data_IF_808398039296
#
_entry.id   IF_808398039296
#
_cell.length_a   1.000
_cell.length_b   1.000
_cell.length_c   1.000
_cell.angle_alpha   90.00
_cell.angle_beta   90.00
_cell.angle_gamma   90.00
#
_symmetry.space_group_name_H-M   'P 1'
#
loop_
_entity.id
_entity.type
_entity.pdbx_description
1 polymer ?
#
# COMPACT_ATOMS: atom_id res chain seq x y z
N UNK A 1 -10.42 24.52 18.56
CA UNK A 1 -9.27 24.19 18.33
C UNK A 1 -9.35 22.60 17.55
N UNK A 2 -9.50 22.43 15.90
CA UNK A 2 -9.70 21.50 14.71
C UNK A 2 -8.48 21.79 14.54
N UNK A 3 -7.24 21.21 14.88
CA UNK A 3 -5.98 21.10 13.82
C UNK A 3 -5.42 19.50 13.47
N UNK A 4 -6.19 19.09 12.53
CA UNK A 4 -6.11 17.57 11.81
C UNK A 4 -5.65 18.17 10.03
N UNK A 5 -4.58 18.66 10.28
CA UNK A 5 -4.31 18.64 8.89
C UNK A 5 -4.09 16.98 8.14
N UNK A 6 -4.94 15.86 7.86
CA UNK A 6 -4.93 14.86 7.61
C UNK A 6 -5.55 15.03 5.56
N UNK A 7 -5.27 16.62 5.06
CA UNK A 7 -5.54 16.52 4.18
C UNK A 7 -4.96 15.79 2.96
N UNK A 8 -3.78 15.47 3.19
CA UNK A 8 -2.79 14.79 2.15
C UNK A 8 -1.49 13.62 2.35
N UNK A 9 -2.36 12.86 3.02
CA UNK A 9 -1.47 11.12 3.52
C UNK A 9 -1.55 10.47 2.70
N UNK A 10 -0.47 9.52 1.97
CA UNK A 10 -0.36 8.54 0.86
C UNK A 10 0.08 7.32 1.28
N UNK A 11 -1.08 6.33 1.46
CA UNK A 11 -1.56 4.87 1.79
C UNK A 11 -0.19 4.33 0.68
N UNK A 12 0.50 3.27 0.53
CA UNK A 12 0.99 2.42 -0.09
C UNK A 12 0.89 1.16 0.22
N UNK A 13 -0.17 0.36 -0.31
CA UNK A 13 -0.06 -1.17 0.09
C UNK A 13 1.19 -2.20 -0.70
N UNK A 14 1.78 -3.09 0.16
CA UNK A 14 2.70 -3.83 -0.56
C UNK A 14 2.56 -5.19 -0.61
N UNK A 15 2.38 -5.82 -0.94
CA UNK A 15 1.84 -7.88 -1.05
C UNK A 15 3.17 -8.36 -0.37
N UNK A 16 2.52 -9.24 0.70
CA UNK A 16 3.66 -10.48 1.55
C UNK A 16 4.19 -11.06 0.79
N UNK A 17 3.40 -11.24 -0.57
CA UNK A 17 3.99 -12.22 -0.92
C UNK A 17 4.84 -12.24 -2.05
N UNK A 18 5.48 -10.86 -2.11
CA UNK A 18 6.95 -10.28 -2.90
C UNK A 18 8.24 -11.27 -2.15
N UNK A 19 9.23 -11.78 -3.02
CA UNK A 19 10.34 -11.68 -2.37
C UNK A 19 10.87 -10.77 -1.73
N UNK A 20 11.83 -10.78 -0.68
CA UNK A 20 12.58 -9.46 0.10
C UNK A 20 13.11 -8.61 -0.53
N UNK A 21 13.77 -8.93 -1.67
CA UNK A 21 14.82 -8.36 -2.46
C UNK A 21 14.45 -7.19 -3.49
N UNK A 22 13.13 -8.16 -3.60
CA UNK A 22 12.07 -7.31 -4.66
C UNK A 22 11.19 -6.41 -3.71
N UNK A 23 10.59 -6.52 -2.70
CA UNK A 23 9.81 -5.42 -1.71
C UNK A 23 10.97 -4.28 -1.37
N UNK A 24 12.08 -4.42 -1.33
CA UNK A 24 13.24 -3.59 -0.89
C UNK A 24 13.14 -2.87 -2.42
N UNK A 25 13.73 -3.36 -3.42
CA UNK A 25 13.66 -2.72 -4.52
C UNK A 25 12.63 -1.69 -4.84
N UNK A 26 11.45 -2.45 -4.70
CA UNK A 26 9.93 -1.59 -5.35
C UNK A 26 9.85 -0.92 -4.25
N UNK A 27 10.20 -0.99 -2.82
CA UNK A 27 9.97 0.02 -2.15
C UNK A 27 10.91 1.15 -2.29
N UNK A 28 12.10 1.05 -2.33
CA UNK A 28 12.91 2.13 -2.58
C UNK A 28 12.91 2.97 -3.95
N UNK A 29 12.37 2.20 -5.01
CA UNK A 29 11.60 2.81 -6.37
C UNK A 29 10.58 4.21 -6.06
N UNK A 30 9.51 3.29 -5.19
CA UNK A 30 8.50 4.27 -4.71
C UNK A 30 8.78 5.92 -4.11
N UNK A 31 9.63 5.25 -2.66
CA UNK A 31 10.13 6.66 -2.02
C UNK A 31 10.91 7.37 -2.93
N UNK A 32 11.80 6.98 -3.86
CA UNK A 32 12.36 7.96 -4.54
C UNK A 32 11.27 8.84 -5.35
N UNK A 33 10.73 8.11 -5.71
CA UNK A 33 9.27 9.16 -6.71
C UNK A 33 8.58 9.97 -5.77
N UNK A 34 8.85 8.88 -4.27
CA UNK A 34 7.50 10.34 -3.22
C UNK A 34 8.29 11.51 -2.81
N UNK A 35 10.05 11.38 -2.56
CA UNK A 35 10.74 12.09 -2.64
C UNK A 35 10.54 13.21 -3.17
N UNK A 36 11.03 12.94 -5.14
CA UNK A 36 11.13 13.85 -5.63
C UNK A 36 9.72 14.34 -6.03
N UNK A 37 8.45 14.37 -6.03
CA UNK A 37 7.06 14.33 -5.93
C UNK A 37 6.77 15.68 -4.57
N UNK A 38 7.76 15.47 -3.35
CA UNK A 38 8.30 16.39 -2.14
C UNK A 38 7.14 15.84 -1.51
N UNK A 39 6.32 14.96 -1.03
CA UNK A 39 6.14 14.38 -0.55
C UNK A 39 6.85 13.75 1.06
N UNK A 40 6.61 14.29 2.31
CA UNK A 40 7.38 13.93 3.18
C UNK A 40 7.03 12.70 3.83
N UNK A 41 8.47 12.53 4.70
CA UNK A 41 8.08 10.71 4.93
C UNK A 41 7.00 10.77 6.17
N UNK A 42 6.95 11.59 6.93
CA UNK A 42 5.40 11.58 7.96
C UNK A 42 4.55 11.57 7.33
N UNK A 43 4.27 11.68 5.87
CA UNK A 43 2.69 11.70 5.28
C UNK A 43 2.49 10.37 4.64
N UNK A 44 3.73 9.35 4.59
CA UNK A 44 3.88 7.94 3.87
C UNK A 44 3.66 7.33 4.88
N UNK A 45 2.50 6.02 5.04
CA UNK A 45 2.12 4.92 5.26
C UNK A 45 2.04 3.87 4.41
N UNK A 46 2.90 3.22 4.90
CA UNK A 46 3.44 1.57 4.58
C UNK A 46 2.65 0.65 4.90
N UNK A 47 1.91 -0.20 3.83
CA UNK A 47 0.68 -1.26 4.48
C UNK A 47 0.77 -2.74 4.00
N UNK A 48 1.58 -3.65 4.41
CA UNK A 48 1.92 -5.20 4.22
C UNK A 48 0.76 -5.29 4.05
N UNK A 49 -0.05 -5.86 2.69
CA UNK A 49 -1.32 -6.76 2.31
C UNK A 49 -1.10 -8.22 2.50
N UNK A 50 -1.55 -8.51 3.89
CA UNK A 50 -1.41 -10.17 3.90
C UNK A 50 -2.48 -10.87 3.79
N UNK A 51 -2.58 -12.13 3.29
CA UNK A 51 -4.04 -13.05 3.03
C UNK A 51 -3.76 -13.99 4.43
N UNK A 52 -3.01 -13.65 5.49
CA UNK A 52 -3.15 -14.42 6.59
C UNK A 52 -2.01 -15.21 6.96
N UNK A 53 -0.67 -14.67 5.99
CA UNK A 53 0.82 -15.73 6.37
C UNK A 53 1.36 -14.88 7.02
N UNK A 54 1.20 -14.68 8.37
CA UNK A 54 1.70 -13.61 9.56
C UNK A 54 3.40 -13.62 9.17
N UNK A 55 4.22 -15.30 9.36
CA UNK A 55 5.47 -14.60 8.84
C UNK A 55 6.06 -14.35 7.32
N UNK A 56 5.34 -14.06 6.37
CA UNK A 56 5.70 -13.32 5.08
C UNK A 56 5.20 -12.32 5.89
N UNK A 57 4.36 -11.67 5.84
CA UNK A 57 3.70 -10.53 6.15
C UNK A 57 5.05 -9.77 7.11
N UNK A 58 5.61 -10.52 8.22
CA UNK A 58 6.47 -10.03 9.12
C UNK A 58 7.99 -9.67 8.41
N UNK A 59 8.24 -10.62 7.36
CA UNK A 59 9.27 -10.56 6.80
C UNK A 59 9.54 -9.03 5.44
N UNK A 60 8.28 -8.90 4.91
CA UNK A 60 8.28 -7.66 4.07
C UNK A 60 8.04 -6.77 4.99
N UNK A 61 7.22 -6.32 6.00
CA UNK A 61 7.37 -5.54 6.79
C UNK A 61 8.76 -4.98 7.36
N UNK A 62 9.52 -6.24 7.40
CA UNK A 62 11.23 -5.77 8.05
C UNK A 62 11.62 -4.80 7.02
N UNK A 63 11.54 -5.55 5.68
CA UNK A 63 12.30 -5.21 4.57
C UNK A 63 11.96 -3.87 4.42
N UNK A 64 10.11 -3.75 4.50
CA UNK A 64 9.98 -2.13 3.97
C UNK A 64 10.04 -0.96 5.37
N UNK A 65 10.12 -1.25 6.25
CA UNK A 65 10.92 -0.88 7.24
C UNK A 65 12.34 -0.49 7.52
N UNK A 66 12.69 -0.91 6.76
CA UNK A 66 14.36 -1.09 6.55
C UNK A 66 14.91 0.24 5.60
N UNK A 67 14.11 0.10 4.26
CA UNK A 67 14.03 0.72 3.39
C UNK A 67 13.24 2.35 3.11
N UNK A 68 12.50 2.38 3.77
CA UNK A 68 11.24 3.56 3.95
C UNK A 68 11.44 4.87 4.93
N UNK A 69 12.99 5.10 5.24
CA UNK A 69 13.53 6.13 5.92
C UNK A 69 12.40 6.64 6.88
N UNK A 70 12.11 5.39 7.49
CA UNK A 70 11.04 5.86 9.29
C UNK A 70 9.50 6.15 8.41
N UNK A 71 9.19 6.26 7.18
CA UNK A 71 7.76 5.86 7.40
C UNK A 71 7.44 5.25 8.12
N UNK A 72 5.76 5.36 8.42
CA UNK A 72 4.73 4.62 9.28
C UNK A 72 4.56 3.06 8.11
N UNK A 73 4.91 2.08 8.84
CA UNK A 73 5.11 0.56 8.23
C UNK A 73 3.50 0.36 9.19
N UNK A 74 2.44 -0.86 8.28
CA UNK A 74 1.39 -1.17 8.83
C UNK A 74 1.43 -3.00 8.44
N UNK A 75 1.34 -3.83 9.24
CA UNK A 75 0.89 -5.12 8.86
C UNK A 75 -0.59 -5.06 9.29
N UNK A 76 -1.23 -5.28 7.70
CA UNK A 76 -3.09 -5.63 7.95
C UNK A 76 -3.68 -6.99 7.97
N UNK A 77 -4.19 -6.81 9.25
CA UNK A 77 -4.85 -8.00 9.74
C UNK A 77 -6.16 -7.80 9.63
N UNK A 78 -6.90 -8.90 8.46
CA UNK A 78 -8.04 -9.08 8.42
C UNK A 78 -8.58 -9.50 9.64
N UNK A 79 -8.49 -10.17 10.76
CA UNK A 79 -9.11 -10.73 11.77
C UNK A 79 -9.34 -9.25 12.73
N UNK A 80 -8.59 -8.55 12.60
CA UNK A 80 -8.35 -6.96 13.50
C UNK A 80 -9.70 -6.14 12.95
N UNK A 81 -11.08 -6.56 13.91
CA UNK A 81 -11.81 -5.73 13.39
C UNK A 81 -11.89 -4.01 13.44
N UNK A 82 -10.72 -3.56 14.55
CA UNK A 82 -10.96 -2.18 14.47
C UNK A 82 -9.89 -1.52 13.66
N UNK A 83 -9.12 -2.31 12.51
CA UNK A 83 -8.49 -1.94 11.98
C UNK A 83 -8.79 -1.83 10.27
N UNK A 84 -10.28 -2.43 10.33
CA UNK A 84 -11.24 -2.10 9.19
C UNK A 84 -12.44 -1.55 8.88
N UNK A 85 -12.85 -0.57 7.85
CA UNK A 85 -13.58 0.35 7.69
C UNK A 85 -14.75 -0.55 6.23
N UNK A 86 -15.78 -0.26 6.86
CA UNK A 86 -16.98 -1.08 5.90
C UNK A 86 -17.44 -0.55 4.61
N UNK A 87 -16.81 -0.45 3.64
CA UNK A 87 -16.91 0.06 2.49
C UNK A 87 -18.09 0.15 1.37
N UNK A 88 -18.59 -1.66 1.57
CA UNK A 88 -19.68 -1.45 0.89
C UNK A 88 -20.50 -3.28 1.15
N UNK A 89 -21.89 -3.25 0.60
CA UNK A 89 -22.05 -4.93 0.48
C UNK A 89 -22.25 -5.14 -0.94
N UNK A 90 -21.31 -6.48 -1.26
CA UNK A 90 -21.73 -7.19 -2.46
C UNK A 90 -23.22 -7.39 -2.63
N UNK A 91 -23.71 -6.84 -4.05
CA UNK A 91 -25.47 -7.16 -4.15
C UNK A 91 -25.76 -8.80 -4.03
N UNK A 92 -26.90 -8.87 -3.23
CA UNK A 92 -27.49 -9.83 -2.72
C UNK A 92 -27.53 -10.19 -1.25
N UNK A 93 -26.09 -9.93 -0.72
CA UNK A 93 -25.40 -10.32 0.31
C UNK A 93 -26.33 -10.15 1.14
N UNK A 94 -27.45 -10.62 2.51
CA UNK A 94 -27.78 -10.30 3.69
C UNK A 94 -27.20 -10.10 4.99
N UNK A 95 -25.72 -10.68 5.08
CA UNK A 95 -25.26 -10.21 6.06
C UNK A 95 -23.17 -10.28 5.57
N UNK A 96 -22.35 -9.34 6.44
CA UNK A 96 -20.84 -9.93 5.48
C UNK A 96 -20.89 -7.89 4.76
N UNK A 97 -19.75 -8.13 4.06
CA UNK A 97 -19.15 -6.75 3.24
C UNK A 97 -17.75 -6.57 3.24
N UNK A 98 -17.51 -6.02 2.07
CA UNK A 98 -16.16 -5.64 1.89
C UNK A 98 -15.60 -4.66 2.91
N UNK A 99 -14.83 -4.98 3.84
CA UNK A 99 -14.11 -4.28 4.59
C UNK A 99 -12.46 -3.88 3.45
N UNK A 100 -11.66 -2.52 4.10
CA UNK A 100 -10.84 -2.49 3.57
C UNK A 100 -10.01 -1.46 4.82
N UNK A 101 -8.75 -1.84 4.93
CA UNK A 101 -7.95 -0.95 6.02
C UNK A 101 -8.18 0.28 6.23
N UNK A 102 -8.38 0.87 7.42
CA UNK A 102 -8.68 2.33 8.05
C UNK A 102 -7.73 3.41 7.02
N UNK A 103 -6.17 2.96 7.32
CA UNK A 103 -5.51 4.12 6.78
C UNK A 103 -5.37 3.62 5.22
N UNK A 104 -5.50 2.76 4.94
CA UNK A 104 -6.22 3.00 3.16
C UNK A 104 -7.11 3.59 2.73
N UNK A 105 -8.30 3.66 3.52
CA UNK A 105 -9.38 4.55 2.89
C UNK A 105 -9.91 5.57 3.38
N UNK A 106 -8.56 6.17 4.58
CA UNK A 106 -8.39 7.73 4.99
C UNK A 106 -7.55 8.47 4.43
N UNK A 107 -6.91 7.64 3.26
CA UNK A 107 -5.45 8.13 2.85
C UNK A 107 -6.26 9.16 1.27
N UNK A 108 -5.55 10.04 1.46
CA UNK A 108 -5.65 11.24 -0.05
C UNK A 108 -5.38 10.66 -1.46
N UNK A 109 -4.23 10.35 -1.26
CA UNK A 109 -3.41 8.87 -2.41
C UNK A 109 -3.23 7.49 -1.74
N UNK A 110 -3.48 6.93 -2.73
CA UNK A 110 -3.56 5.39 -2.50
C UNK A 110 -2.38 4.43 -3.60
N UNK A 111 -1.68 3.92 -3.26
CA UNK A 111 -0.56 3.69 -4.15
C UNK A 111 -0.44 1.79 -3.64
N UNK A 112 -1.28 0.76 -4.92
CA UNK A 112 -0.81 -0.48 -4.53
C UNK A 112 0.44 -1.13 -5.19
N UNK A 113 1.40 -1.84 -4.81
CA UNK A 113 2.43 -2.47 -4.66
C UNK A 113 2.82 -3.79 -5.14
N UNK A 114 2.81 -4.72 -6.11
CA UNK A 114 2.90 -5.98 -6.40
C UNK A 114 2.01 -6.49 -7.14
N UNK A 115 2.12 -7.66 -7.57
CA UNK A 115 0.89 -8.22 -8.21
C UNK A 115 -0.32 -8.79 -7.27
N UNK A 116 -1.69 -9.44 -8.28
CA UNK A 116 -2.77 -9.14 -8.42
C UNK A 116 -3.59 -8.06 -7.40
N UNK A 117 -2.47 -7.42 -6.88
CA UNK A 117 -3.28 -6.02 -5.92
C UNK A 117 -3.74 -4.81 -7.01
N UNK A 118 -4.82 -5.63 -7.66
CA UNK A 118 -5.61 -4.08 -8.91
C UNK A 118 -5.83 -2.99 -8.45
N UNK A 119 -4.73 -2.28 -9.00
CA UNK A 119 -4.70 -0.96 -8.94
C UNK A 119 -5.92 -0.20 -8.67
N UNK A 120 -6.83 -0.18 -7.18
CA UNK A 120 -8.01 0.27 -7.60
C UNK A 120 -7.71 1.66 -6.72
N UNK A 121 -8.05 2.78 -8.07
CA UNK A 121 -8.34 4.28 -8.05
C UNK A 121 -7.86 4.87 -8.97
N UNK A 122 -8.59 6.42 -10.03
CA UNK A 122 -8.20 7.03 -10.43
C UNK A 122 -6.83 7.73 -10.42
N UNK A 123 -6.80 7.96 -8.77
CA UNK A 123 -5.68 8.50 -8.05
C UNK A 123 -4.13 8.02 -8.30
N UNK A 124 -4.29 6.69 -8.19
CA UNK A 124 -3.38 5.87 -9.00
C UNK A 124 -2.77 5.67 -9.78
N UNK A 125 -3.80 5.90 -10.47
CA UNK A 125 -3.03 6.60 -12.24
C UNK A 125 -2.36 7.38 -12.53
N UNK A 126 -3.20 8.88 -11.58
CA UNK A 126 -2.16 9.98 -11.69
C UNK A 126 -1.01 9.88 -11.06
N UNK A 127 -0.97 9.74 -10.23
CA UNK A 127 0.54 9.21 -9.38
C UNK A 127 1.61 8.62 -10.51
N UNK A 128 0.61 7.14 -10.78
CA UNK A 128 1.66 6.36 -11.79
C UNK A 128 2.09 6.84 -12.79
N UNK A 129 1.19 7.66 -13.56
CA UNK A 129 1.42 8.78 -15.21
C UNK A 129 2.76 9.68 -14.24
N UNK A 130 2.62 10.75 -13.47
CA UNK A 130 3.20 12.00 -13.17
C UNK A 130 5.00 10.87 -12.91
N UNK A 131 4.90 10.20 -11.87
CA UNK A 131 5.54 9.11 -11.53
C UNK A 131 6.98 8.56 -12.68
N UNK A 132 5.49 8.65 -13.78
CA UNK A 132 6.53 7.43 -14.94
C UNK A 132 6.70 6.04 -14.55
N UNK A 133 6.06 5.43 -13.51
CA UNK A 133 6.02 4.36 -12.59
C UNK A 133 4.83 3.30 -14.15
N UNK A 134 5.13 3.01 -14.85
CA UNK A 134 4.28 2.55 -15.93
C UNK A 134 4.06 1.14 -15.59
N UNK A 135 2.59 0.27 -15.39
CA UNK A 135 1.68 -0.73 -14.93
C UNK A 135 2.57 -2.21 -15.54
N UNK A 136 3.27 -1.76 -16.60
CA UNK A 136 4.64 -3.10 -16.95
C UNK A 136 5.73 -2.62 -15.92
N UNK A 137 6.06 -1.92 -15.63
CA UNK A 137 7.66 -1.52 -14.88
C UNK A 137 6.88 -2.45 -13.06
N UNK A 138 5.75 -2.07 -13.05
CA UNK A 138 5.18 -2.74 -11.88
C UNK A 138 5.35 -4.41 -12.24
N UNK A 139 5.01 -4.75 -13.28
CA UNK A 139 4.13 -6.36 -13.87
C UNK A 139 5.98 -6.85 -14.59
N UNK A 140 7.07 -6.81 -14.92
CA UNK A 140 8.30 -6.75 -15.08
C UNK A 140 9.15 -7.27 -14.01
N UNK A 141 8.91 -6.44 -13.33
CA UNK A 141 9.26 -7.17 -12.01
C UNK A 141 9.16 -7.90 -11.27
N UNK A 142 7.52 -8.39 -11.70
CA UNK A 142 6.99 -9.66 -11.54
C UNK A 142 7.60 -10.82 -12.11
N UNK A 143 7.31 -10.47 -13.60
CA UNK A 143 7.99 -11.72 -14.84
C UNK A 143 9.55 -12.26 -14.66
N UNK A 144 10.48 -11.48 -14.33
CA UNK A 144 11.88 -11.68 -14.72
C UNK A 144 12.26 -12.31 -13.70
N UNK A 145 11.43 -12.45 -12.35
CA UNK A 145 12.01 -13.26 -11.39
C UNK A 145 10.99 -14.68 -10.93
N UNK A 146 10.47 -15.41 -12.28
CA UNK A 146 9.28 -16.25 -11.90
C UNK A 146 10.33 -17.49 -12.60
#
# INVERSE_FOLDING_TARGET
MLSLDHSDDVAIAVSDRLLPDRAARLSRRVDDRLDQAGVPVSQRTWIVATAGDDEAAARIAAVVSDVSGGARVIVHDSREPDGLTFQRRNPGERRGGVYLNHAWQSASVRIGCGGPLALVDGLSAWFNQVARLSADDLHADLLISG
#
